data_IF_590763252254
#
_entry.id   IF_590763252254
#
_cell.length_a   1.000
_cell.length_b   1.000
_cell.length_c   1.000
_cell.angle_alpha   90.00
_cell.angle_beta   90.00
_cell.angle_gamma   90.00
#
_symmetry.space_group_name_H-M   'P 1'
#
loop_
_entity.id
_entity.type
_entity.pdbx_description
1 polymer ?
#
# COMPACT_ATOMS: atom_id res chain seq x y z
N UNK A 1 -48.54 -8.54 -46.07
CA UNK A 1 -47.02 -8.46 -46.37
C UNK A 1 -46.46 -9.15 -45.40
N UNK A 2 -45.85 -10.30 -45.28
CA UNK A 2 -45.38 -10.78 -44.25
C UNK A 2 -43.77 -10.16 -44.43
N UNK A 3 -43.35 -10.36 -43.05
CA UNK A 3 -42.04 -9.88 -42.46
C UNK A 3 -41.91 -10.30 -40.89
N UNK A 4 -41.56 -11.76 -40.90
CA UNK A 4 -40.47 -12.39 -40.85
C UNK A 4 -39.73 -12.09 -39.01
N UNK A 5 -39.76 -13.23 -38.17
CA UNK A 5 -39.55 -13.50 -36.73
C UNK A 5 -37.86 -13.56 -36.90
N UNK A 6 -37.47 -13.43 -35.40
CA UNK A 6 -36.53 -13.63 -34.76
C UNK A 6 -36.05 -13.43 -33.39
N UNK A 7 -36.56 -14.22 -32.41
CA UNK A 7 -35.24 -15.14 -31.81
C UNK A 7 -34.15 -15.02 -31.78
N UNK A 8 -33.06 -15.04 -30.90
CA UNK A 8 -33.48 -15.95 -29.10
C UNK A 8 -32.62 -15.83 -28.21
N UNK A 9 -33.50 -15.50 -27.11
CA UNK A 9 -31.86 -15.65 -26.08
C UNK A 9 -31.21 -16.92 -25.85
N UNK A 10 -29.99 -16.79 -26.07
CA UNK A 10 -28.86 -18.02 -25.59
C UNK A 10 -28.07 -17.80 -24.52
N UNK A 11 -28.72 -18.23 -23.67
CA UNK A 11 -27.97 -18.01 -22.70
C UNK A 11 -26.17 -19.22 -22.63
N UNK A 12 -25.31 -19.16 -22.68
CA UNK A 12 -24.93 -20.18 -23.17
C UNK A 12 -23.86 -20.07 -21.85
N UNK A 13 -24.17 -20.88 -20.33
CA UNK A 13 -23.86 -21.85 -19.82
C UNK A 13 -22.73 -23.08 -20.64
N UNK A 14 -21.40 -22.69 -20.32
CA UNK A 14 -20.38 -23.70 -20.73
C UNK A 14 -19.98 -24.76 -19.63
N UNK A 15 -20.92 -25.72 -19.26
CA UNK A 15 -20.35 -26.79 -18.26
C UNK A 15 -19.12 -27.64 -18.92
N UNK A 16 -18.41 -27.62 -18.98
CA UNK A 16 -17.21 -28.37 -18.33
C UNK A 16 -16.82 -29.27 -17.61
N UNK A 17 -17.76 -30.25 -18.48
CA UNK A 17 -17.43 -31.70 -17.60
C UNK A 17 -16.44 -32.49 -18.62
N UNK A 18 -15.50 -32.32 -18.09
CA UNK A 18 -13.99 -33.01 -18.89
C UNK A 18 -13.71 -34.12 -17.81
N UNK A 19 -14.14 -35.36 -18.01
CA UNK A 19 -13.21 -35.48 -17.13
C UNK A 19 -11.98 -36.19 -17.44
N UNK A 20 -11.01 -35.70 -16.73
CA UNK A 20 -9.44 -36.04 -16.63
C UNK A 20 -8.54 -37.06 -15.79
N UNK A 21 -8.41 -38.21 -15.94
CA UNK A 21 -8.13 -39.03 -14.91
C UNK A 21 -6.66 -38.50 -14.78
N UNK A 22 -6.79 -38.70 -12.88
CA UNK A 22 -5.45 -38.78 -12.51
C UNK A 22 -4.68 -37.23 -12.93
N UNK A 23 -4.68 -36.73 -11.90
CA UNK A 23 -3.83 -35.57 -11.55
C UNK A 23 -3.38 -35.42 -9.63
N UNK A 24 -2.66 -34.99 -9.27
CA UNK A 24 -2.46 -35.18 -7.42
C UNK A 24 -3.14 -34.36 -7.38
N UNK A 25 -4.09 -34.25 -6.05
CA UNK A 25 -4.67 -32.87 -5.30
C UNK A 25 -3.93 -31.71 -5.07
N UNK A 26 -3.74 -30.51 -5.65
CA UNK A 26 -2.82 -29.50 -5.29
C UNK A 26 -4.25 -28.95 -4.75
N UNK A 27 -3.72 -29.19 -3.12
CA UNK A 27 -4.45 -28.19 -2.02
C UNK A 27 -3.85 -26.99 -2.53
N UNK A 28 -4.27 -26.19 -2.97
CA UNK A 28 -3.84 -25.07 -3.06
C UNK A 28 -4.26 -24.11 -1.92
N UNK A 29 -3.52 -24.15 -1.13
CA UNK A 29 -3.33 -23.59 0.41
C UNK A 29 -3.83 -22.04 0.01
N UNK A 30 -5.00 -22.17 -0.09
CA UNK A 30 -5.50 -21.27 -0.15
C UNK A 30 -6.27 -20.21 0.64
N UNK A 31 -5.90 -21.05 2.15
CA UNK A 31 -5.96 -20.32 3.26
C UNK A 31 -4.67 -19.19 3.05
N UNK A 32 -3.37 -19.51 3.02
CA UNK A 32 -1.76 -19.02 3.48
C UNK A 32 -1.55 -17.84 2.46
N UNK A 33 -2.93 -17.67 0.98
CA UNK A 33 -2.75 -16.81 -0.40
C UNK A 33 -3.83 -15.57 -0.21
N UNK A 34 -4.96 -16.24 0.87
CA UNK A 34 -5.86 -14.93 1.45
C UNK A 34 -5.31 -14.52 2.60
N UNK A 35 -4.70 -14.59 3.27
CA UNK A 35 -3.58 -14.23 4.62
C UNK A 35 -2.74 -12.97 3.93
N UNK A 36 -1.86 -13.51 3.19
CA UNK A 36 -0.93 -12.73 2.35
C UNK A 36 -1.45 -11.34 2.17
N UNK A 37 -2.43 -11.44 1.40
CA UNK A 37 -3.60 -10.79 0.42
C UNK A 37 -3.78 -9.78 1.52
N UNK A 38 -4.21 -10.08 2.69
CA UNK A 38 -5.66 -9.47 3.69
C UNK A 38 -3.96 -8.17 4.56
N UNK A 39 -2.58 -9.00 4.78
CA UNK A 39 -2.14 -8.52 5.63
C UNK A 39 -1.39 -7.84 5.00
N UNK A 40 -1.00 -7.99 3.57
CA UNK A 40 -0.73 -6.84 2.63
C UNK A 40 -1.19 -5.73 2.84
N UNK A 41 -2.75 -5.74 2.42
CA UNK A 41 -3.56 -4.41 2.73
C UNK A 41 -3.32 -3.67 4.35
N UNK A 42 -3.20 -4.33 5.18
CA UNK A 42 -2.82 -3.43 6.53
C UNK A 42 -1.46 -3.03 6.74
N UNK A 43 -0.42 -3.52 6.06
CA UNK A 43 0.34 -3.00 5.93
C UNK A 43 0.88 -1.54 4.97
N UNK A 44 -0.32 -1.91 4.00
CA UNK A 44 -0.50 -0.25 3.21
C UNK A 44 -1.00 0.90 3.26
N UNK A 45 -2.14 0.35 4.17
CA UNK A 45 -3.00 0.95 4.55
C UNK A 45 -2.67 1.94 5.85
N UNK A 46 -1.76 0.97 6.79
CA UNK A 46 -0.83 1.82 7.97
C UNK A 46 0.30 2.96 7.08
N UNK A 47 1.17 2.40 6.25
CA UNK A 47 2.00 3.40 5.72
C UNK A 47 1.04 4.34 4.67
N UNK A 48 0.17 4.47 4.37
CA UNK A 48 -0.82 5.55 3.68
C UNK A 48 -1.21 6.04 4.79
N UNK A 49 -1.73 6.57 5.75
CA UNK A 49 -1.81 6.71 6.89
C UNK A 49 -0.76 7.76 7.41
N UNK A 50 0.27 7.15 7.49
CA UNK A 50 0.96 7.56 8.24
C UNK A 50 1.87 9.17 7.13
N UNK A 51 1.81 8.21 5.62
CA UNK A 51 2.03 9.70 4.82
C UNK A 51 1.32 10.42 4.76
N UNK A 52 -0.09 10.27 4.91
CA UNK A 52 -0.67 11.48 5.28
C UNK A 52 -0.64 11.91 6.36
N UNK A 53 -0.76 11.59 7.19
CA UNK A 53 0.34 12.23 8.74
C UNK A 53 0.43 13.33 8.38
N UNK A 54 2.10 12.35 7.63
CA UNK A 54 3.58 13.55 7.38
C UNK A 54 2.81 14.79 6.47
N UNK A 55 2.12 14.63 5.20
CA UNK A 55 2.24 15.82 4.19
C UNK A 55 1.11 16.50 5.30
N UNK A 56 0.30 15.85 6.06
CA UNK A 56 -0.93 17.25 6.93
C UNK A 56 0.01 18.26 7.76
N UNK A 57 1.35 17.05 7.94
CA UNK A 57 2.35 18.62 9.39
C UNK A 57 3.35 18.94 8.56
N UNK A 58 3.87 18.57 7.28
CA UNK A 58 4.97 18.56 6.73
C UNK A 58 5.91 20.42 6.37
N UNK A 59 4.08 21.18 6.57
CA UNK A 59 4.60 22.88 6.58
C UNK A 59 4.41 23.44 7.58
N UNK A 60 4.12 22.64 8.79
CA UNK A 60 3.52 23.01 10.16
C UNK A 60 4.95 23.94 10.58
N UNK A 61 4.81 24.71 11.07
CA UNK A 61 5.49 25.99 12.04
C UNK A 61 6.17 25.20 13.07
N UNK A 62 5.25 24.58 13.66
CA UNK A 62 5.70 23.60 14.55
C UNK A 62 6.33 22.72 14.73
N UNK A 63 6.35 22.14 13.80
CA UNK A 63 7.02 20.82 13.21
C UNK A 63 8.44 21.04 13.28
N UNK A 64 8.75 22.38 12.08
CA UNK A 64 9.99 22.74 11.57
C UNK A 64 10.92 23.20 12.92
N UNK A 65 10.13 24.18 14.26
CA UNK A 65 10.65 24.54 15.04
C UNK A 65 11.37 23.47 16.09
N UNK A 66 10.25 22.26 16.55
CA UNK A 66 10.67 21.54 17.36
C UNK A 66 11.25 19.86 16.77
N UNK A 67 10.41 19.84 15.32
CA UNK A 67 11.19 18.34 14.75
C UNK A 67 10.52 17.31 15.25
N UNK A 68 11.13 16.28 15.06
CA UNK A 68 10.96 14.58 15.85
C UNK A 68 11.24 14.73 17.14
N UNK A 69 11.54 15.47 18.41
CA UNK A 69 11.49 15.76 19.32
C UNK A 69 11.25 15.15 20.32
N UNK A 70 11.72 14.27 21.39
CA UNK A 70 10.87 13.55 22.56
C UNK A 70 9.31 14.50 23.16
N UNK A 71 9.23 15.54 23.20
CA UNK A 71 7.46 16.01 23.38
C UNK A 71 6.47 16.31 22.73
N UNK A 72 6.45 15.89 21.69
CA UNK A 72 5.23 16.08 20.63
C UNK A 72 4.07 14.73 20.02
N UNK A 73 3.53 14.95 19.00
CA UNK A 73 3.12 14.68 18.23
C UNK A 73 3.94 13.74 16.79
N UNK A 74 4.52 14.81 16.93
CA UNK A 74 6.16 14.64 15.33
C UNK A 74 6.58 12.98 16.06
N UNK A 75 6.92 12.95 17.60
CA UNK A 75 8.01 12.00 18.00
C UNK A 75 7.01 10.61 17.60
N UNK A 76 5.56 10.31 17.91
CA UNK A 76 5.01 9.79 18.02
C UNK A 76 4.82 8.95 16.72
N UNK A 77 4.98 10.02 15.53
CA UNK A 77 5.01 9.58 14.12
C UNK A 77 6.01 9.32 14.02
N UNK A 78 7.22 9.31 14.11
CA UNK A 78 8.28 8.93 14.25
C UNK A 78 8.57 7.77 15.03
N UNK A 79 8.37 7.33 16.07
CA UNK A 79 7.78 6.33 16.65
C UNK A 79 7.01 5.29 16.34
N UNK A 80 5.86 5.59 15.41
CA UNK A 80 4.64 4.52 14.55
C UNK A 80 5.43 4.12 13.28
N UNK A 81 6.23 5.00 12.65
CA UNK A 81 6.94 4.64 11.10
C UNK A 81 8.18 3.84 11.28
N UNK A 82 8.74 3.97 13.18
CA UNK A 82 9.94 2.88 13.33
C UNK A 82 8.70 1.49 13.59
N UNK A 83 8.00 1.01 14.35
CA UNK A 83 7.09 0.30 14.20
C UNK A 83 6.98 -0.21 12.99
N UNK A 84 6.31 0.51 12.14
CA UNK A 84 6.06 -0.46 10.77
C UNK A 84 7.00 -1.24 10.01
N UNK A 85 8.10 -0.28 10.20
CA UNK A 85 9.23 -0.48 9.56
C UNK A 85 10.04 -2.34 10.21
N UNK A 86 10.33 -2.63 11.64
CA UNK A 86 9.83 -3.55 12.50
C UNK A 86 8.77 -4.72 11.74
N UNK A 87 7.75 -4.47 11.95
CA UNK A 87 6.33 -5.06 11.27
C UNK A 87 6.24 -5.72 9.77
N UNK A 88 7.25 -4.87 8.80
CA UNK A 88 8.19 -5.33 7.54
C UNK A 88 7.96 -6.44 7.26
N UNK A 89 7.55 -7.35 6.42
CA UNK A 89 7.56 -8.90 6.19
C UNK A 89 8.50 -8.90 4.76
N UNK A 90 8.45 -7.77 3.61
CA UNK A 90 9.05 -7.99 3.01
C UNK A 90 10.21 -6.71 2.46
N UNK A 91 11.35 -6.94 1.93
CA UNK A 91 12.32 -5.48 1.81
C UNK A 91 11.99 -4.60 0.99
N UNK A 92 10.25 -5.14 0.09
CA UNK A 92 9.51 -3.42 -0.42
C UNK A 92 8.96 -2.45 0.96
N UNK A 93 7.98 -3.72 1.96
CA UNK A 93 7.91 -2.69 2.79
C UNK A 93 8.69 -2.33 3.62
N UNK A 94 9.79 -2.57 3.93
CA UNK A 94 11.08 -2.35 4.66
C UNK A 94 11.74 -0.87 4.09
N UNK A 95 12.23 -1.10 2.44
CA UNK A 95 12.14 -0.28 2.11
C UNK A 95 10.84 1.27 1.75
N UNK A 96 10.35 0.95 1.54
CA UNK A 96 8.75 2.06 1.71
C UNK A 96 8.74 2.68 3.24
N UNK A 97 8.24 2.11 4.19
CA UNK A 97 8.81 2.83 5.42
C UNK A 97 9.68 3.63 5.95
N UNK A 98 11.23 2.87 5.66
CA UNK A 98 12.09 3.80 5.89
C UNK A 98 12.22 4.57 5.03
N UNK A 99 11.78 4.79 3.81
CA UNK A 99 12.00 5.85 2.68
C UNK A 99 10.78 6.95 3.48
N UNK A 100 9.79 6.58 3.93
CA UNK A 100 8.88 7.07 4.78
C UNK A 100 9.54 8.13 5.94
N UNK A 101 10.48 7.54 6.51
CA UNK A 101 11.25 8.21 7.69
C UNK A 101 11.96 8.88 7.10
N UNK A 102 12.75 9.06 6.38
CA UNK A 102 14.10 9.96 5.49
C UNK A 102 12.72 10.79 5.25
N UNK A 103 11.57 10.92 4.43
CA UNK A 103 11.19 11.85 4.07
C UNK A 103 10.53 12.94 4.79
N UNK A 104 9.87 12.52 6.14
CA UNK A 104 9.85 13.03 7.44
C UNK A 104 11.44 14.19 7.62
N UNK A 105 12.50 13.64 7.69
CA UNK A 105 13.84 14.49 8.07
C UNK A 105 13.96 15.43 6.73
N UNK A 106 13.47 14.70 5.69
CA UNK A 106 14.20 16.07 4.40
C UNK A 106 13.00 16.90 4.85
N UNK A 107 12.10 16.75 5.07
CA UNK A 107 10.75 18.15 4.91
C UNK A 107 11.14 18.97 6.49
N UNK A 108 11.68 18.35 7.45
CA UNK A 108 12.28 18.89 8.52
C UNK A 108 13.37 19.96 8.13
N UNK A 109 14.63 19.27 7.52
CA UNK A 109 15.18 20.08 6.90
C UNK A 109 15.10 21.25 5.63
N UNK A 110 14.18 21.53 4.95
CA UNK A 110 13.84 22.03 3.96
C UNK A 110 12.71 22.98 4.35
N UNK A 111 12.26 22.16 6.04
CA UNK A 111 10.74 23.34 6.13
C UNK A 111 9.77 23.07 5.10
N UNK A 112 9.53 21.90 4.81
CA UNK A 112 8.53 21.41 4.08
C UNK A 112 8.68 21.44 2.51
N UNK A 113 9.41 22.19 2.09
CA UNK A 113 9.68 22.66 0.79
C UNK A 113 10.47 20.74 -0.22
N UNK A 114 9.23 20.86 -1.12
CA UNK A 114 9.43 20.20 -2.24
C UNK A 114 10.63 20.19 -2.88
N UNK A 115 11.78 18.84 -3.22
CA UNK A 115 13.20 18.46 -3.89
C UNK A 115 12.69 17.47 -4.86
N UNK A 116 14.20 17.33 -5.45
CA UNK A 116 14.02 15.83 -6.27
C UNK A 116 14.16 14.85 -5.11
N UNK A 117 15.11 14.82 -4.17
CA UNK A 117 14.33 13.86 -2.85
C UNK A 117 13.46 13.20 -2.62
N UNK A 118 12.70 14.76 -1.50
CA UNK A 118 11.41 14.33 -1.65
C UNK A 118 10.65 13.84 -2.80
N UNK A 119 10.87 13.70 -3.62
CA UNK A 119 9.90 13.50 -4.93
C UNK A 119 10.50 12.02 -5.26
N UNK A 120 11.84 11.58 -5.10
CA UNK A 120 12.30 10.42 -5.11
C UNK A 120 11.80 9.24 -4.27
N UNK A 121 12.13 9.82 -2.82
CA UNK A 121 11.19 9.14 -1.79
C UNK A 121 10.13 8.91 -1.69
N UNK A 122 9.03 10.22 -2.32
CA UNK A 122 7.42 9.62 -2.68
C UNK A 122 7.19 9.05 -3.37
N UNK A 123 8.14 8.66 -4.67
CA UNK A 123 7.77 7.66 -5.81
C UNK A 123 8.04 5.99 -4.98
N UNK A 124 8.93 5.80 -4.04
CA UNK A 124 8.91 4.91 -3.71
C UNK A 124 7.82 4.08 -2.90
N UNK A 125 7.43 5.40 -1.74
CA UNK A 125 6.36 5.12 -1.10
C UNK A 125 5.11 4.59 -2.29
N UNK A 126 4.93 5.37 -2.88
CA UNK A 126 3.49 5.10 -3.56
C UNK A 126 3.50 3.97 -4.59
N UNK A 127 4.64 3.49 -5.07
CA UNK A 127 4.96 2.71 -5.68
C UNK A 127 4.67 0.71 -5.16
N UNK A 128 4.38 1.01 -3.25
CA UNK A 128 4.05 0.21 -2.72
C UNK A 128 2.43 0.66 -2.43
N UNK A 129 1.60 1.74 -2.78
CA UNK A 129 0.49 2.18 -1.99
C UNK A 129 -0.21 1.53 -3.43
N UNK A 130 0.56 1.18 -4.34
CA UNK A 130 0.00 1.20 -6.10
C UNK A 130 -0.75 2.18 -6.27
N UNK A 131 -0.25 4.02 -6.33
CA UNK A 131 -0.69 4.91 -7.16
C UNK A 131 0.28 5.43 -7.37
#
# INVERSE_FOLDING_TARGET
MQGIHKAALVLVCVVFTGMFAGSPAYSLDIGKSLESVTKMGEYSDKLKGLYEELMGFKDSAKFHDVGFDNCCEFAKWKDKVTGLTKEAKTPVEEKASSSLAQLGEEYLKTKGAENDTTSSLTSIIKGVLGK
#
